data_IF_822451228288
#
_entry.id   IF_822451228288
#
_cell.length_a   1.000
_cell.length_b   1.000
_cell.length_c   1.000
_cell.angle_alpha   90.00
_cell.angle_beta   90.00
_cell.angle_gamma   90.00
#
_symmetry.space_group_name_H-M   'P 1'
#
loop_
_entity.id
_entity.type
_entity.pdbx_description
1 polymer ?
#
# COMPACT_ATOMS: atom_id res chain seq x y z
N UNK A 1 -8.69 10.68 15.35
CA UNK A 1 -7.75 9.60 15.62
C UNK A 1 -8.38 8.38 14.58
N UNK A 2 -7.47 8.26 13.20
CA UNK A 2 -7.06 7.54 12.59
C UNK A 2 -5.71 7.74 12.06
N UNK A 3 -5.08 6.39 12.12
CA UNK A 3 -3.65 6.65 11.76
C UNK A 3 -3.01 7.56 10.84
N UNK A 4 -1.95 7.84 10.89
CA UNK A 4 -0.97 8.80 10.23
C UNK A 4 -1.16 7.79 8.90
N UNK A 5 -1.80 7.64 8.66
CA UNK A 5 -1.80 6.98 6.78
C UNK A 5 -1.53 7.94 6.06
N UNK A 6 -0.58 7.97 4.93
CA UNK A 6 0.33 8.45 3.66
C UNK A 6 -0.91 9.00 3.21
N UNK A 7 -1.60 7.72 2.49
CA UNK A 7 -2.68 7.62 1.47
C UNK A 7 -3.70 8.70 2.50
N UNK A 8 -4.45 8.86 3.52
CA UNK A 8 -5.12 9.86 3.86
C UNK A 8 -5.00 11.04 3.73
N UNK A 9 -3.62 11.08 4.33
CA UNK A 9 -2.90 13.08 4.48
C UNK A 9 -2.91 13.13 3.32
N UNK A 10 -2.28 12.57 1.90
CA UNK A 10 -2.73 12.95 0.49
C UNK A 10 -4.02 12.97 0.25
N UNK A 11 -5.15 12.41 0.70
CA UNK A 11 -6.06 12.85 0.19
C UNK A 11 -7.32 13.91 0.42
N UNK A 12 -6.41 13.85 1.66
CA UNK A 12 -7.29 15.25 2.43
C UNK A 12 -6.58 16.37 1.83
N UNK A 13 -4.96 16.53 1.86
CA UNK A 13 -4.15 17.11 1.19
C UNK A 13 -4.76 17.77 -0.11
N UNK A 14 -5.23 16.77 -1.25
CA UNK A 14 -5.73 17.03 -2.46
C UNK A 14 -7.34 17.92 -2.10
N UNK A 15 -8.06 17.08 -1.46
CA UNK A 15 -9.15 18.18 -0.78
C UNK A 15 -9.26 19.20 -0.59
N UNK A 16 -8.02 19.51 0.81
CA UNK A 16 -8.09 21.10 0.75
C UNK A 16 -8.03 21.82 -0.01
N UNK A 17 -6.71 21.40 -0.64
CA UNK A 17 -5.98 22.44 -2.11
C UNK A 17 -7.07 22.67 -3.28
N UNK A 18 -8.26 21.54 -3.40
CA UNK A 18 -8.84 21.63 -4.54
C UNK A 18 -10.34 22.44 -4.32
N UNK A 19 -10.81 21.78 -2.85
CA UNK A 19 -12.27 21.84 -2.72
C UNK A 19 -12.73 23.37 -1.62
N UNK A 20 -13.00 24.46 -2.18
CA UNK A 20 -13.38 25.36 -1.84
C UNK A 20 -13.83 25.74 -0.39
N UNK A 21 -14.85 24.76 -0.05
CA UNK A 21 -15.63 24.35 1.23
C UNK A 21 -14.66 23.83 2.23
N UNK A 22 -13.67 23.36 1.84
CA UNK A 22 -12.41 22.71 2.54
C UNK A 22 -11.48 23.54 3.00
N UNK A 23 -11.48 24.77 2.50
CA UNK A 23 -9.96 25.53 2.57
C UNK A 23 -10.51 26.23 3.83
N UNK A 24 -11.76 27.22 4.56
CA UNK A 24 -11.88 27.97 5.16
C UNK A 24 -12.56 27.54 6.45
N UNK A 25 -12.75 26.04 7.14
CA UNK A 25 -13.00 25.61 7.83
C UNK A 25 -12.06 25.09 9.00
N UNK A 26 -12.94 25.51 10.12
CA UNK A 26 -12.16 25.72 11.94
C UNK A 26 -11.73 24.41 12.27
N UNK A 27 -12.14 23.25 12.12
CA UNK A 27 -12.10 22.14 12.09
C UNK A 27 -11.50 21.05 10.86
N UNK A 28 -9.55 20.55 10.77
CA UNK A 28 -9.79 19.78 9.80
C UNK A 28 -10.42 18.57 9.36
N UNK A 29 -11.21 17.73 10.62
CA UNK A 29 -11.98 16.82 10.90
C UNK A 29 -13.26 16.68 10.64
N UNK A 30 -13.65 17.99 10.36
CA UNK A 30 -15.43 17.94 10.05
C UNK A 30 -15.32 18.81 8.51
N UNK A 31 -16.70 18.55 7.87
CA UNK A 31 -16.74 19.18 6.91
C UNK A 31 -18.03 19.58 6.77
N UNK A 32 -18.05 21.16 6.09
CA UNK A 32 -19.40 22.19 6.32
C UNK A 32 -20.56 21.43 5.67
N UNK A 33 -21.47 21.06 6.47
CA UNK A 33 -22.86 20.84 6.07
C UNK A 33 -22.94 19.44 6.14
N UNK A 34 -22.13 18.79 6.51
CA UNK A 34 -21.97 17.30 6.61
C UNK A 34 -22.05 17.11 8.25
N UNK A 35 -22.55 16.05 8.91
CA UNK A 35 -22.26 15.40 10.14
C UNK A 35 -21.63 13.78 9.73
N UNK A 36 -20.82 13.79 10.39
CA UNK A 36 -20.64 11.55 10.78
C UNK A 36 -21.06 10.96 12.08
N UNK A 37 -22.01 10.14 12.14
CA UNK A 37 -22.58 9.92 12.81
C UNK A 37 -22.29 8.37 12.59
N UNK A 38 -21.42 7.50 12.06
CA UNK A 38 -20.99 6.34 12.58
C UNK A 38 -19.76 5.98 11.12
N UNK A 39 -18.98 5.65 11.98
CA UNK A 39 -17.43 5.00 11.02
C UNK A 39 -16.85 3.83 11.72
N UNK A 40 -16.47 3.38 10.30
CA UNK A 40 -15.96 2.14 10.27
C UNK A 40 -14.31 2.17 10.28
N UNK A 41 -13.77 2.12 10.96
CA UNK A 41 -12.37 2.04 10.27
C UNK A 41 -11.29 0.74 9.03
N UNK A 42 -10.62 1.72 8.33
CA UNK A 42 -10.16 0.13 7.88
C UNK A 42 -9.84 -0.89 8.34
N UNK A 43 -10.11 -2.19 7.75
CA UNK A 43 -9.98 -3.65 8.34
C UNK A 43 -9.12 -4.23 6.73
N UNK A 44 -7.76 -5.01 7.37
CA UNK A 44 -7.23 -5.23 6.30
C UNK A 44 -7.92 -6.50 5.57
N UNK A 45 -9.06 -7.03 6.24
CA UNK A 45 -9.44 -8.52 5.33
C UNK A 45 -10.85 -7.90 4.68
N UNK A 46 -11.46 -6.58 5.13
CA UNK A 46 -12.48 -6.23 4.09
C UNK A 46 -11.75 -5.80 3.03
N UNK A 47 -10.66 -4.91 3.51
CA UNK A 47 -9.77 -3.69 2.29
C UNK A 47 -10.19 -2.59 2.31
N UNK A 48 -11.74 -2.17 3.19
CA UNK A 48 -12.42 -1.20 3.29
C UNK A 48 -13.05 -0.66 4.53
N UNK A 49 -13.03 0.93 4.44
CA UNK A 49 -13.65 1.60 5.69
C UNK A 49 -14.96 2.61 5.21
N UNK A 50 -15.77 2.73 6.06
CA UNK A 50 -17.08 3.35 6.02
C UNK A 50 -17.60 4.16 6.79
N UNK A 51 -18.11 5.33 6.32
CA UNK A 51 -18.80 6.28 7.15
C UNK A 51 -20.32 6.71 6.81
N UNK A 52 -21.22 6.99 7.91
CA UNK A 52 -22.75 7.23 7.85
C UNK A 52 -22.66 8.17 8.27
N UNK A 53 -22.99 9.60 7.43
CA UNK A 53 -23.12 10.53 6.96
C UNK A 53 -24.50 10.99 6.98
N UNK A 54 -24.72 12.65 7.54
CA UNK A 54 -26.21 13.23 7.51
C UNK A 54 -25.94 14.64 7.19
N UNK A 55 -26.68 15.11 5.90
CA UNK A 55 -26.84 16.46 5.86
C UNK A 55 -27.21 17.82 6.42
N UNK A 56 -26.89 18.54 7.02
CA UNK A 56 -27.53 18.81 8.13
C UNK A 56 -28.36 19.72 7.82
N UNK A 57 -28.78 19.74 6.20
CA UNK A 57 -29.85 21.37 5.76
C UNK A 57 -31.00 20.52 5.48
N UNK A 58 -31.26 19.17 5.29
CA UNK A 58 -31.95 18.08 4.61
C UNK A 58 -32.29 16.89 5.80
N UNK A 59 -31.55 16.82 6.54
CA UNK A 59 -31.70 15.25 7.57
C UNK A 59 -31.31 14.29 6.80
N UNK A 60 -30.94 14.21 5.69
CA UNK A 60 -30.89 12.90 4.69
C UNK A 60 -29.63 12.16 5.27
N UNK A 61 -29.69 11.19 5.41
CA UNK A 61 -28.73 10.21 5.62
C UNK A 61 -28.55 9.52 4.53
N UNK A 62 -27.15 9.19 4.53
CA UNK A 62 -26.02 8.21 3.45
C UNK A 62 -25.05 7.59 3.80
N UNK A 63 -24.62 6.35 3.18
CA UNK A 63 -22.91 5.85 3.46
C UNK A 63 -22.43 5.93 2.43
N UNK A 64 -21.30 6.32 2.88
CA UNK A 64 -19.68 6.20 2.06
C UNK A 64 -18.72 5.11 2.19
N UNK A 65 -18.42 4.74 1.26
CA UNK A 65 -17.06 3.49 1.43
C UNK A 65 -15.98 4.41 0.54
N UNK A 66 -15.09 4.03 0.86
CA UNK A 66 -13.60 3.88 0.26
C UNK A 66 -12.55 3.12 0.52
N UNK A 67 -12.07 1.74 -0.41
CA UNK A 67 -11.11 1.12 0.03
C UNK A 67 -10.52 0.59 -1.55
N UNK A 68 -10.14 -0.64 -1.12
CA UNK A 68 -9.33 -1.02 -2.98
C UNK A 68 -10.00 -1.23 -3.51
N UNK A 69 -10.13 -0.98 -4.95
CA UNK A 69 -10.38 -0.73 -6.15
C UNK A 69 -11.83 -1.68 -6.56
N UNK A 70 -11.01 -2.81 -6.40
CA UNK A 70 -12.04 -4.18 -6.61
C UNK A 70 -12.87 -4.98 -5.79
N UNK A 71 -12.67 -4.25 -4.79
CA UNK A 71 -13.52 -4.74 -3.23
C UNK A 71 -14.37 -3.41 -3.71
N UNK A 72 -14.61 -2.25 -3.85
CA UNK A 72 -15.36 -0.76 -4.03
C UNK A 72 -16.61 -1.42 -5.43
N UNK A 73 -15.87 -1.95 -6.44
CA UNK A 73 -15.90 -2.57 -7.81
C UNK A 73 -16.95 -3.67 -7.74
N UNK A 74 -16.62 -4.61 -6.62
CA UNK A 74 -17.45 -5.58 -6.16
C UNK A 74 -18.72 -5.26 -5.45
N UNK A 75 -18.55 -4.16 -4.16
CA UNK A 75 -19.66 -3.47 -3.96
C UNK A 75 -20.72 -2.44 -4.83
N UNK A 76 -20.57 -2.34 -5.59
CA UNK A 76 -21.70 -1.65 -6.35
C UNK A 76 -22.00 -2.70 -7.32
N UNK A 77 -21.80 -4.02 -7.00
CA UNK A 77 -22.40 -4.78 -8.36
C UNK A 77 -21.71 -4.94 -9.47
N UNK A 78 -20.59 -4.43 -9.76
CA UNK A 78 -19.55 -5.05 -10.62
C UNK A 78 -19.88 -3.32 -11.78
N UNK A 79 -18.11 -3.08 -12.54
CA UNK A 79 -18.24 -2.11 -13.74
C UNK A 79 -17.17 -2.37 -13.92
N UNK A 80 -17.05 -2.70 -15.88
CA UNK A 80 -16.01 -3.29 -16.34
C UNK A 80 -15.27 -2.09 -16.64
N UNK A 81 -15.70 -0.81 -17.35
CA UNK A 81 -15.01 0.22 -17.21
C UNK A 81 -14.39 0.79 -16.27
N UNK A 82 -14.77 0.57 -15.12
CA UNK A 82 -13.60 0.87 -13.80
C UNK A 82 -12.68 0.01 -13.25
N UNK A 83 -12.89 -1.73 -14.18
CA UNK A 83 -11.84 -2.23 -13.57
C UNK A 83 -10.76 -2.16 -15.14
N UNK A 84 -11.45 -1.50 -16.60
CA UNK A 84 -10.59 -1.47 -17.26
C UNK A 84 -9.57 -0.42 -16.49
N UNK A 85 -10.11 0.73 -15.85
CA UNK A 85 -9.22 2.22 -16.03
C UNK A 85 -8.69 1.74 -15.02
N UNK A 86 -9.09 0.90 -13.73
CA UNK A 86 -7.93 0.88 -12.83
C UNK A 86 -6.41 -0.25 -13.29
N UNK A 87 -6.60 -0.76 -14.08
CA UNK A 87 -6.16 -1.84 -14.74
C UNK A 87 -4.89 -0.58 -16.00
N UNK A 88 -5.48 -0.03 -16.30
CA UNK A 88 -5.03 0.96 -17.41
C UNK A 88 -3.95 1.71 -16.52
N UNK A 89 -4.37 2.58 -14.92
CA UNK A 89 -3.84 3.32 -14.23
C UNK A 89 -2.16 2.25 -13.39
N UNK A 90 -2.80 1.21 -12.84
CA UNK A 90 -2.31 0.18 -12.52
C UNK A 90 -0.41 -0.19 -13.65
N UNK A 91 -1.12 -0.35 -14.92
CA UNK A 91 0.59 -0.49 -15.42
C UNK A 91 0.61 1.10 -15.67
N UNK A 92 0.58 1.98 -15.48
CA UNK A 92 1.39 3.38 -15.37
C UNK A 92 1.88 3.66 -13.78
N UNK A 93 1.86 2.73 -12.90
CA UNK A 93 2.23 2.39 -11.51
C UNK A 93 1.63 3.41 -10.43
N UNK A 94 0.43 3.85 -11.33
CA UNK A 94 -0.43 4.64 -9.93
C UNK A 94 -1.55 3.06 -9.30
N UNK A 95 -1.83 3.73 -7.43
CA UNK A 95 -2.43 3.48 -6.64
C UNK A 95 -3.61 3.84 -7.27
N UNK A 96 -4.55 2.57 -7.27
CA UNK A 96 -5.87 3.20 -6.81
C UNK A 96 -6.72 3.41 -5.80
N UNK A 97 -7.47 4.11 -5.45
CA UNK A 97 -8.65 3.70 -4.03
C UNK A 97 -9.87 4.17 -4.88
N UNK A 98 -11.10 2.96 -5.18
CA UNK A 98 -12.58 3.46 -5.18
C UNK A 98 -13.16 4.33 -3.48
N UNK A 99 -14.12 4.85 -4.78
CA UNK A 99 -15.08 5.23 -3.60
C UNK A 99 -16.48 5.42 -4.27
N UNK A 100 -17.49 4.75 -2.98
CA UNK A 100 -18.39 4.66 -3.13
C UNK A 100 -19.43 5.11 -2.19
N UNK A 101 -20.55 5.68 -2.71
CA UNK A 101 -21.78 6.14 -1.79
C UNK A 101 -23.05 5.25 -2.29
N UNK A 102 -23.88 5.34 -1.04
CA UNK A 102 -25.36 4.69 -1.01
C UNK A 102 -26.88 5.91 -1.93
N UNK A 103 -27.21 4.96 -2.84
CA UNK A 103 -28.07 5.74 -3.73
C UNK A 103 -29.33 6.61 -3.02
N UNK A 104 -29.92 7.76 -3.46
CA UNK A 104 -30.89 8.41 -2.68
C UNK A 104 -32.10 7.67 -2.45
N UNK A 105 -32.42 7.27 -0.98
CA UNK A 105 -33.35 6.80 -0.68
C UNK A 105 -33.30 5.47 -0.14
N UNK A 106 -31.97 4.55 -0.39
CA UNK A 106 -31.52 3.35 0.10
C UNK A 106 -29.97 3.12 0.71
N UNK A 107 -29.88 2.62 1.77
CA UNK A 107 -28.70 2.78 2.82
C UNK A 107 -28.14 1.29 2.66
N UNK A 108 -29.18 0.43 1.39
CA UNK A 108 -27.97 -0.95 1.62
C UNK A 108 -27.08 -0.93 -0.14
N UNK A 109 -28.07 -0.34 -0.86
CA UNK A 109 -26.85 0.28 -1.90
C UNK A 109 -26.71 1.03 -2.49
N UNK A 110 -25.07 0.73 -3.03
CA UNK A 110 -23.82 1.40 -3.18
C UNK A 110 -23.82 2.01 -5.06
N UNK A 111 -23.50 2.93 -5.09
CA UNK A 111 -23.04 3.59 -6.66
C UNK A 111 -21.39 3.80 -6.34
N UNK A 112 -20.76 3.78 -7.70
CA UNK A 112 -19.87 3.90 -7.63
C UNK A 112 -19.22 6.01 -7.64
N UNK A 113 -19.25 6.36 -6.98
CA UNK A 113 -19.12 7.95 -6.91
C UNK A 113 -17.52 7.76 -7.94
N UNK A 114 -16.12 7.41 -7.99
CA UNK A 114 -15.28 7.09 -8.90
C UNK A 114 -13.88 6.93 -8.53
N UNK A 115 -12.86 7.27 -8.77
CA UNK A 115 -11.73 6.30 -8.43
C UNK A 115 -10.54 7.53 -7.87
N UNK A 116 -9.59 7.67 -6.89
CA UNK A 116 -8.67 8.39 -6.38
C UNK A 116 -7.32 7.58 -7.11
N UNK A 117 -6.48 8.25 -7.57
CA UNK A 117 -5.14 7.77 -8.00
C UNK A 117 -3.81 8.34 -7.35
N UNK A 118 -3.11 7.31 -6.79
CA UNK A 118 -1.26 7.82 -6.02
C UNK A 118 -1.01 7.50 -6.40
N UNK A 119 0.63 8.33 -6.86
CA UNK A 119 1.36 7.86 -7.14
C UNK A 119 2.47 7.79 -5.86
N UNK A 120 3.10 7.15 -5.71
CA UNK A 120 4.22 7.31 -4.86
C UNK A 120 5.80 7.13 -5.07
N UNK A 121 6.21 7.82 -6.15
CA UNK A 121 7.22 7.84 -6.61
C UNK A 121 8.68 7.47 -6.06
N UNK A 122 9.22 6.28 -6.42
CA UNK A 122 10.88 6.40 -5.99
C UNK A 122 11.60 7.51 -6.01
N UNK A 123 12.39 7.80 -5.17
CA UNK A 123 12.83 8.98 -4.32
C UNK A 123 14.30 9.27 -6.03
N UNK A 124 14.68 10.46 -5.96
CA UNK A 124 15.23 10.76 -7.47
C UNK A 124 16.65 9.68 -7.49
N UNK A 125 17.21 9.41 -5.93
CA UNK A 125 18.44 9.39 -5.93
C UNK A 125 18.39 7.54 -5.58
N UNK A 126 17.47 6.90 -5.86
CA UNK A 126 17.05 5.82 -5.96
C UNK A 126 17.47 4.34 -6.82
N UNK A 127 17.76 4.74 -7.98
CA UNK A 127 17.85 4.37 -9.20
C UNK A 127 19.41 4.05 -9.07
N UNK A 128 19.76 5.50 -8.82
CA UNK A 128 21.99 5.90 -9.37
C UNK A 128 21.84 4.46 -7.30
N UNK A 129 21.64 5.03 -6.28
CA UNK A 129 21.60 4.07 -5.20
C UNK A 129 21.71 2.79 -5.48
N UNK A 130 20.43 2.48 -6.40
CA UNK A 130 20.91 0.34 -6.74
C UNK A 130 21.87 0.22 -7.50
N UNK A 131 22.35 1.04 -8.73
CA UNK A 131 23.38 1.15 -9.89
C UNK A 131 24.54 0.73 -8.70
N UNK A 132 24.92 1.74 -7.77
CA UNK A 132 25.95 1.65 -6.85
C UNK A 132 25.97 0.19 -6.23
N UNK A 133 24.63 -0.02 -5.92
CA UNK A 133 24.14 -1.61 -4.74
C UNK A 133 25.14 -2.55 -5.96
N UNK A 134 24.87 -2.46 -7.08
CA UNK A 134 25.01 -3.79 -7.76
C UNK A 134 26.42 -3.68 -8.36
N UNK A 135 27.22 -2.51 -8.91
CA UNK A 135 28.37 -2.14 -9.02
C UNK A 135 29.51 -2.94 -7.72
N UNK A 136 28.90 -3.20 -6.30
CA UNK A 136 29.50 -3.11 -5.65
C UNK A 136 29.43 -4.84 -4.96
N UNK A 137 28.67 -5.63 -6.32
CA UNK A 137 28.12 -6.76 -5.51
C UNK A 137 26.74 -7.22 -4.67
N UNK A 138 26.02 -6.06 -4.40
CA UNK A 138 25.08 -5.96 -2.89
C UNK A 138 24.04 -6.03 -4.40
N UNK A 139 22.93 -6.95 -4.41
CA UNK A 139 22.27 -7.13 -5.05
C UNK A 139 20.55 -6.65 -4.18
N UNK A 140 20.25 -5.75 -5.12
CA UNK A 140 19.01 -4.97 -3.93
C UNK A 140 17.34 -5.87 -4.71
N UNK A 141 16.51 -5.92 -3.90
CA UNK A 141 15.61 -6.82 -3.97
C UNK A 141 14.03 -6.03 -3.44
N UNK A 142 13.58 -6.26 -4.44
CA UNK A 142 11.83 -4.66 -4.07
C UNK A 142 11.37 -5.57 -3.64
N UNK A 143 10.67 -4.79 -1.71
CA UNK A 143 9.49 -5.59 -1.03
C UNK A 143 8.18 -4.69 -1.02
N UNK A 144 7.02 -4.91 -1.28
CA UNK A 144 5.88 -4.12 -1.55
C UNK A 144 4.77 -4.57 -1.73
N UNK A 145 3.63 -3.87 -0.62
CA UNK A 145 2.57 -4.32 -0.19
C UNK A 145 1.78 -4.10 -1.68
N UNK A 146 2.29 -3.61 -2.82
CA UNK A 146 1.84 -3.27 -3.82
C UNK A 146 0.85 -4.17 -4.62
N UNK A 147 0.39 -4.20 -5.49
CA UNK A 147 -0.24 -5.28 -7.06
C UNK A 147 1.46 -5.09 -7.51
N UNK A 148 1.56 -6.58 -8.49
CA UNK A 148 2.21 -6.91 -8.94
C UNK A 148 2.22 -6.19 -9.97
N UNK A 149 1.64 -6.08 -10.76
CA UNK A 149 1.77 -4.67 -12.05
C UNK A 149 2.23 -3.70 -11.07
N UNK A 150 2.19 -2.89 -10.41
CA UNK A 150 2.55 -1.89 -10.18
C UNK A 150 4.10 -2.02 -9.34
N UNK A 151 4.55 -2.80 -8.86
CA UNK A 151 5.74 -3.45 -8.61
C UNK A 151 6.26 -3.93 -9.80
N UNK A 152 5.85 -4.48 -11.06
CA UNK A 152 6.93 -4.73 -12.21
C UNK A 152 6.95 -3.27 -12.96
N UNK A 153 6.21 -2.03 -12.46
CA UNK A 153 6.61 -0.69 -13.46
C UNK A 153 7.28 0.02 -12.63
N UNK A 154 7.34 0.32 -10.93
CA UNK A 154 8.63 0.75 -10.29
C UNK A 154 9.73 -0.31 -10.74
N UNK A 155 10.12 -0.97 -10.65
CA UNK A 155 10.93 -1.70 -10.70
C UNK A 155 11.45 -1.24 -11.97
N UNK A 156 10.92 -1.19 -13.22
CA UNK A 156 11.25 -0.58 -13.89
C UNK A 156 11.76 0.72 -14.57
N UNK A 157 10.96 1.33 -13.64
CA UNK A 157 11.75 2.76 -13.68
C UNK A 157 13.22 2.80 -12.17
N UNK A 158 12.78 2.05 -11.41
CA UNK A 158 14.30 2.21 -10.93
C UNK A 158 15.27 1.40 -11.54
N UNK A 159 15.02 0.88 -12.84
CA UNK A 159 16.32 0.06 -13.71
C UNK A 159 16.64 -1.24 -13.31
N UNK A 160 15.88 -1.86 -11.85
CA UNK A 160 15.50 -3.11 -11.96
C UNK A 160 15.00 -4.38 -13.30
N UNK A 161 15.11 -4.95 -13.11
CA UNK A 161 14.70 -6.72 -13.71
C UNK A 161 13.02 -6.72 -13.64
N UNK A 162 12.42 -7.40 -14.52
CA UNK A 162 11.12 -7.34 -13.76
C UNK A 162 10.70 -8.97 -13.39
N UNK A 163 11.15 -9.65 -13.17
CA UNK A 163 11.21 -10.68 -12.15
C UNK A 163 11.07 -10.72 -10.64
N UNK A 164 9.11 -10.03 -10.83
CA UNK A 164 8.65 -9.83 -9.57
C UNK A 164 7.61 -11.20 -9.26
N UNK A 165 8.14 -11.90 -7.70
CA UNK A 165 7.05 -12.81 -7.52
C UNK A 165 5.88 -12.16 -6.93
N UNK A 166 4.81 -13.01 -6.48
CA UNK A 166 3.65 -11.90 -5.95
C UNK A 166 3.68 -13.09 -4.69
N UNK A 167 2.85 -13.08 -3.22
CA UNK A 167 2.85 -13.39 -1.98
C UNK A 167 2.75 -15.08 -1.77
N UNK A 168 2.28 -15.17 -3.06
CA UNK A 168 1.50 -16.95 -3.38
C UNK A 168 3.03 -17.96 -3.47
N UNK A 169 3.60 -17.83 -4.47
CA UNK A 169 4.78 -18.36 -4.45
C UNK A 169 6.13 -18.47 -3.31
N UNK A 170 5.78 -17.55 -2.12
CA UNK A 170 6.82 -17.78 -0.66
C UNK A 170 6.03 -18.96 -0.27
N UNK A 171 4.48 -18.86 -0.13
CA UNK A 171 3.87 -19.83 0.93
C UNK A 171 3.48 -20.53 -0.07
N UNK A 172 3.35 -21.21 -1.37
CA UNK A 172 3.09 -22.51 -2.19
C UNK A 172 3.04 -23.93 -1.71
N UNK A 173 2.05 -24.33 -1.29
CA UNK A 173 2.18 -25.34 -0.43
C UNK A 173 2.59 -26.76 -1.34
N UNK A 174 2.55 -26.99 -2.73
CA UNK A 174 2.57 -27.46 -3.92
C UNK A 174 4.36 -27.17 -3.77
N UNK A 175 5.06 -26.51 -3.22
CA UNK A 175 6.56 -26.27 -3.52
C UNK A 175 7.69 -27.01 -2.29
N UNK A 176 8.52 -27.46 -2.60
CA UNK A 176 9.01 -27.40 -1.94
C UNK A 176 9.88 -26.11 -1.00
N UNK A 177 10.44 -25.97 -0.12
CA UNK A 177 11.15 -25.09 0.83
C UNK A 177 12.37 -24.61 -0.38
N UNK A 178 13.01 -25.77 -0.73
CA UNK A 178 14.15 -25.42 -1.91
C UNK A 178 14.21 -25.41 -2.62
N UNK A 179 12.85 -25.23 -3.23
CA UNK A 179 12.44 -24.63 -4.77
C UNK A 179 12.17 -23.17 -4.30
N UNK A 180 11.21 -23.19 -3.59
CA UNK A 180 10.68 -21.58 -2.80
C UNK A 180 12.38 -20.88 -3.12
N UNK A 181 13.06 -21.30 -2.14
CA UNK A 181 14.33 -20.60 -1.87
C UNK A 181 15.07 -20.18 -3.74
N UNK A 182 15.40 -21.37 -4.17
CA UNK A 182 15.81 -20.47 -5.43
C UNK A 182 15.10 -19.86 -6.52
N UNK A 183 13.58 -19.53 -6.26
CA UNK A 183 12.82 -18.68 -6.72
C UNK A 183 12.86 -17.63 -6.20
N UNK A 184 12.73 -17.67 -5.05
CA UNK A 184 13.56 -16.59 -4.12
C UNK A 184 14.80 -15.50 -4.25
N UNK A 185 15.73 -16.62 -5.02
CA UNK A 185 17.02 -16.06 -4.76
C UNK A 185 16.71 -15.34 -6.46
N UNK A 186 15.86 -16.14 -7.16
CA UNK A 186 16.25 -15.14 -8.78
C UNK A 186 15.31 -14.50 -8.65
N UNK A 187 14.55 -13.65 -7.79
CA UNK A 187 13.59 -12.90 -7.94
C UNK A 187 14.00 -11.25 -7.57
N UNK A 188 13.76 -9.99 -8.30
CA UNK A 188 14.15 -8.86 -8.12
C UNK A 188 13.44 -8.55 -7.23
N UNK A 189 12.19 -8.82 -6.85
CA UNK A 189 11.39 -8.42 -5.87
C UNK A 189 10.29 -8.97 -5.74
N UNK A 190 9.85 -8.71 -4.65
CA UNK A 190 7.93 -9.24 -3.77
C UNK A 190 6.55 -8.46 -3.94
N UNK A 191 5.91 -8.54 -4.44
CA UNK A 191 4.55 -7.69 -4.13
C UNK A 191 3.53 -8.70 -3.94
N UNK A 192 2.54 -8.01 -2.82
CA UNK A 192 1.49 -8.05 -2.17
C UNK A 192 2.21 -9.17 -1.10
N UNK A 193 3.01 -8.08 -0.38
CA UNK A 193 3.58 -9.11 0.93
C UNK A 193 2.48 -8.07 2.00
N UNK A 194 2.86 -9.32 3.17
CA UNK A 194 2.39 -9.12 4.38
C UNK A 194 3.80 -9.07 5.15
N UNK A 195 3.47 -8.80 6.47
CA UNK A 195 4.67 -8.87 7.45
C UNK A 195 5.54 -10.21 7.82
N UNK A 196 4.39 -10.82 7.66
CA UNK A 196 5.12 -12.68 7.83
C UNK A 196 5.78 -12.60 6.35
N UNK A 197 5.73 -12.63 5.34
CA UNK A 197 6.21 -12.83 3.69
C UNK A 197 7.45 -11.96 3.96
N UNK A 198 7.57 -10.88 4.66
CA UNK A 198 9.32 -10.30 4.34
C UNK A 198 10.18 -10.73 5.58
N UNK A 199 9.45 -11.47 6.70
CA UNK A 199 10.51 -12.41 7.59
C UNK A 199 10.92 -13.38 6.55
N UNK A 200 9.86 -14.49 5.80
CA UNK A 200 9.89 -15.45 5.24
C UNK A 200 11.35 -15.30 4.32
N UNK A 201 11.43 -14.26 3.50
CA UNK A 201 12.03 -13.39 2.27
C UNK A 201 13.30 -13.97 2.87
N UNK A 202 13.57 -12.71 3.78
CA UNK A 202 14.88 -13.06 4.66
C UNK A 202 15.38 -14.37 5.37
N UNK A 203 14.45 -15.47 5.69
CA UNK A 203 15.08 -16.77 6.06
C UNK A 203 15.35 -17.52 5.38
N UNK A 204 14.48 -17.51 3.69
CA UNK A 204 14.88 -18.64 2.61
C UNK A 204 16.25 -17.73 2.24
N UNK A 205 16.25 -16.72 2.01
CA UNK A 205 17.79 -15.76 1.26
C UNK A 205 18.75 -16.37 2.39
N UNK A 206 18.52 -16.50 3.62
CA UNK A 206 20.00 -16.43 4.88
C UNK A 206 20.00 -18.04 4.66
N UNK A 207 19.18 -18.95 4.34
CA UNK A 207 18.89 -20.43 4.35
C UNK A 207 20.12 -20.91 2.74
N UNK A 208 19.91 -20.05 1.99
CA UNK A 208 21.23 -19.95 0.92
C UNK A 208 22.77 -20.15 1.70
N UNK A 209 23.08 -19.30 2.16
CA UNK A 209 23.81 -19.21 3.02
C UNK A 209 24.69 -17.31 2.77
N UNK A 210 23.33 -16.61 2.50
CA UNK A 210 23.54 -14.95 1.58
C UNK A 210 23.48 -14.39 3.00
N UNK A 211 24.45 -13.20 3.31
CA UNK A 211 24.25 -12.10 3.84
C UNK A 211 22.96 -11.47 3.79
N UNK A 212 21.80 -11.04 4.64
CA UNK A 212 20.80 -9.96 4.04
C UNK A 212 20.84 -9.00 4.78
N UNK A 213 20.95 -7.64 3.93
CA UNK A 213 20.46 -6.80 4.80
C UNK A 213 19.24 -6.31 4.68
N UNK A 214 18.11 -6.16 5.84
CA UNK A 214 16.66 -5.65 5.18
C UNK A 214 16.29 -4.09 5.46
N UNK A 215 15.64 -3.08 4.48
CA UNK A 215 15.23 -2.04 4.83
C UNK A 215 14.10 -1.73 5.60
N UNK A 216 13.62 -0.71 6.43
CA UNK A 216 12.20 -0.99 7.12
C UNK A 216 12.12 0.75 7.60
N UNK A 217 10.40 0.85 7.42
CA UNK A 217 10.12 2.02 8.21
C UNK A 217 9.35 1.81 9.17
N UNK A 218 8.32 1.05 9.29
CA UNK A 218 6.98 0.24 9.94
C UNK A 218 7.48 -0.51 11.24
N UNK A 219 6.05 -0.52 11.85
CA UNK A 219 6.13 -1.84 12.89
C UNK A 219 6.38 -3.27 12.40
N UNK A 220 5.50 -3.17 11.03
CA UNK A 220 5.38 -4.43 10.29
C UNK A 220 6.26 -4.90 9.80
N UNK A 221 7.45 -4.14 9.44
CA UNK A 221 9.14 -4.55 9.25
C UNK A 221 9.94 -5.39 10.41
N UNK A 222 9.93 -4.75 11.49
CA UNK A 222 10.64 -5.15 12.49
C UNK A 222 10.69 -6.79 13.09
N UNK A 223 9.92 -8.20 12.73
CA UNK A 223 10.36 -9.15 12.69
C UNK A 223 11.49 -9.28 11.79
N UNK A 224 11.23 -8.44 10.18
CA UNK A 224 11.95 -8.83 9.34
C UNK A 224 13.42 -8.39 9.55
N UNK A 225 13.52 -7.15 10.05
CA UNK A 225 14.37 -6.29 10.31
C UNK A 225 15.60 -6.67 11.45
N UNK A 226 14.97 -7.24 12.35
CA UNK A 226 15.74 -8.47 13.79
C UNK A 226 15.90 -9.58 12.75
N UNK A 227 15.68 -10.08 12.10
CA UNK A 227 16.08 -11.58 11.49
C UNK A 227 16.91 -11.19 10.53
N UNK A 228 17.35 -10.05 10.13
CA UNK A 228 18.45 -9.81 8.91
C UNK A 228 19.48 -9.87 9.55
N UNK A 229 20.99 -10.20 9.04
CA UNK A 229 22.25 -9.93 8.85
C UNK A 229 22.30 -8.53 9.48
N UNK A 230 21.93 -7.70 8.83
CA UNK A 230 21.30 -5.79 8.94
C UNK A 230 20.10 -5.66 8.92
N UNK A 231 19.65 -5.36 9.78
CA UNK A 231 18.42 -4.71 10.02
C UNK A 231 18.59 -2.89 9.56
N UNK A 232 18.17 -2.34 9.29
CA UNK A 232 18.32 -1.26 8.28
C UNK A 232 16.83 -0.26 8.69
N UNK A 233 17.09 0.72 9.49
CA UNK A 233 15.84 1.83 9.73
C UNK A 233 16.03 2.74 8.74
N UNK A 234 15.08 3.30 8.17
CA UNK A 234 15.69 4.59 7.51
C UNK A 234 14.63 6.14 8.53
N UNK A 235 15.91 6.73 7.99
CA UNK A 235 14.86 8.40 8.37
C UNK A 235 13.44 8.49 8.27
N UNK A 236 12.97 9.02 9.01
CA UNK A 236 11.22 8.92 9.94
C UNK A 236 11.01 7.70 10.27
N UNK A 237 11.34 6.52 10.38
CA UNK A 237 10.68 5.55 11.10
C UNK A 237 10.25 5.56 12.54
N UNK A 238 9.30 4.39 12.72
CA UNK A 238 8.43 4.48 13.95
C UNK A 238 9.42 4.06 15.04
N UNK A 239 9.48 3.46 16.31
CA UNK A 239 9.94 3.45 17.10
C UNK A 239 10.61 2.20 17.17
N UNK A 240 9.48 1.35 17.55
CA UNK A 240 9.28 0.15 16.74
C UNK A 240 10.46 -0.50 15.86
N UNK A 241 10.59 -0.03 14.51
CA UNK A 241 11.47 -0.41 13.69
C UNK A 241 12.93 0.11 14.18
N UNK A 242 12.86 1.38 14.89
CA UNK A 242 13.95 1.63 15.22
C UNK A 242 14.74 1.01 16.29
N UNK A 243 13.78 0.47 16.99
CA UNK A 243 13.87 -0.72 18.12
C UNK A 243 14.86 -2.04 17.86
N UNK A 244 14.28 -2.44 16.38
CA UNK A 244 14.67 -3.65 15.64
C UNK A 244 15.72 -3.65 14.77
N UNK A 245 16.23 -2.54 14.81
CA UNK A 245 17.13 -2.57 13.91
C UNK A 245 18.71 -2.51 14.21
N UNK A 246 19.51 -2.81 13.44
CA UNK A 246 21.53 -2.81 13.77
C UNK A 246 21.55 -0.92 13.39
N UNK A 247 21.00 -0.44 12.75
CA UNK A 247 21.61 0.59 12.05
C UNK A 247 20.51 1.51 11.53
N UNK A 248 20.66 2.91 11.83
CA UNK A 248 19.55 3.76 12.08
C UNK A 248 19.88 4.50 11.09
N UNK A 249 19.56 5.12 9.85
CA UNK A 249 19.65 6.33 8.76
C UNK A 249 19.04 7.38 9.29
N UNK A 250 19.81 8.70 10.00
CA UNK A 250 19.66 9.89 11.07
C UNK A 250 19.22 10.65 9.78
#
# INVERSE_FOLDING_TARGET
PGANDPIESAVRFAAESDLEILKSRPNKHEVPGYKVTGFVPFNPNTKMSNATVVINETNEVFRVAKGAPQVIIKLVGGNDDAVHAVNTLAGRGLRALGVARTIPGDLETYELVGMITLLDPPRPDSAETIRRCNEYGVEVKMITGDQLIIAKEVAHRLGMSRVILDAGHLVDPDKSDEEVTQHCERADGFAQVIPEHKYRVVELLQKRGLLVGMTGDGVNDAPALKKANVGIAVHGCTDAARSAADIVLL
#
